data_IF_986076926378
#
_entry.id   IF_986076926378
#
_cell.length_a   1.000
_cell.length_b   1.000
_cell.length_c   1.000
_cell.angle_alpha   90.00
_cell.angle_beta   90.00
_cell.angle_gamma   90.00
#
_symmetry.space_group_name_H-M   'P 1'
#
loop_
_entity.id
_entity.type
_entity.pdbx_description
1 polymer ?
#
# COMPACT_ATOMS: atom_id res chain seq x y z
N UNK A 1 -6.58 5.10 -6.97
CA UNK A 1 -6.47 4.53 -5.61
C UNK A 1 -7.59 3.96 -5.05
N UNK A 2 -7.56 2.85 -5.06
CA UNK A 2 -8.75 2.10 -4.39
C UNK A 2 -8.76 0.45 -3.95
N UNK A 3 -7.44 0.17 -4.58
CA UNK A 3 -7.08 -1.37 -4.17
C UNK A 3 -6.99 -1.92 -2.24
N UNK A 4 -6.59 -0.67 -1.94
CA UNK A 4 -6.11 -0.56 -0.70
C UNK A 4 -7.12 0.15 0.53
N UNK A 5 -8.50 -0.25 -0.23
CA UNK A 5 -9.75 0.18 0.49
C UNK A 5 -10.43 -0.17 1.72
N UNK A 6 -11.00 -0.28 2.67
CA UNK A 6 -11.69 -0.92 3.76
C UNK A 6 -12.13 -1.62 3.32
N UNK A 7 -12.97 -1.96 2.20
CA UNK A 7 -14.12 -2.79 2.02
C UNK A 7 -13.64 -3.62 1.20
N UNK A 8 -12.29 -3.84 0.84
CA UNK A 8 -11.57 -4.27 -0.61
C UNK A 8 -11.15 -5.89 0.26
N UNK A 9 -12.10 -6.53 -0.44
CA UNK A 9 -11.42 -8.00 0.09
C UNK A 9 -10.11 -8.82 0.10
N UNK A 10 -9.75 -8.65 -1.34
CA UNK A 10 -8.34 -9.10 -1.94
C UNK A 10 -7.46 -8.00 -0.69
N UNK A 11 -7.52 -6.90 -0.62
CA UNK A 11 -6.56 -6.01 0.21
C UNK A 11 -6.59 -6.65 1.37
N UNK A 12 -7.55 -7.30 2.32
CA UNK A 12 -7.36 -7.94 3.65
C UNK A 12 -7.01 -9.15 3.92
N UNK A 13 -7.26 -9.86 2.17
CA UNK A 13 -6.59 -11.36 2.24
C UNK A 13 -4.86 -11.49 2.11
N UNK A 14 -4.43 -10.08 1.50
CA UNK A 14 -2.94 -9.87 0.97
C UNK A 14 -2.35 -9.97 2.23
N UNK A 15 -2.79 -8.86 2.98
CA UNK A 15 -2.73 -7.68 4.28
C UNK A 15 -2.16 -9.40 5.41
N UNK A 16 -3.09 -10.60 5.16
CA UNK A 16 -3.41 -12.03 6.01
C UNK A 16 -1.96 -12.53 5.14
N UNK A 17 -1.91 -12.71 4.05
CA UNK A 17 -0.53 -13.19 3.24
C UNK A 17 0.89 -12.71 4.02
N UNK A 18 0.72 -11.27 3.94
CA UNK A 18 1.65 -10.23 4.15
C UNK A 18 2.30 -10.39 5.78
N UNK A 19 1.40 -10.38 6.65
CA UNK A 19 1.15 -10.61 8.02
C UNK A 19 2.15 -11.94 8.53
N UNK A 20 1.44 -13.28 7.66
CA UNK A 20 1.64 -14.67 7.91
C UNK A 20 3.06 -14.67 7.51
N UNK A 21 3.65 -14.14 5.94
CA UNK A 21 5.02 -14.16 6.14
C UNK A 21 6.27 -13.59 6.42
N UNK A 22 5.56 -12.43 7.59
CA UNK A 22 6.44 -11.12 8.09
C UNK A 22 6.65 -12.17 9.82
N UNK A 23 5.24 -12.64 10.14
CA UNK A 23 4.97 -12.72 11.36
C UNK A 23 4.65 -11.17 12.06
N UNK A 24 4.40 -10.33 11.65
CA UNK A 24 4.07 -9.08 11.88
C UNK A 24 2.47 -9.08 11.98
N UNK A 25 1.93 -8.20 12.92
CA UNK A 25 0.53 -7.88 13.48
C UNK A 25 0.68 -6.30 12.68
N UNK A 26 -0.26 -6.40 11.98
CA UNK A 26 -1.02 -5.14 10.94
C UNK A 26 -1.37 -3.71 11.25
N UNK A 27 -1.66 -2.82 11.71
CA UNK A 27 -2.40 -2.25 12.18
C UNK A 27 -3.10 -1.29 11.01
N UNK A 28 -4.33 -1.53 10.72
CA UNK A 28 -4.49 -0.60 9.61
C UNK A 28 -5.47 0.47 9.81
N UNK A 29 -5.42 1.94 9.60
CA UNK A 29 -6.20 2.84 10.37
C UNK A 29 -6.22 3.75 8.42
N UNK A 30 -7.50 3.76 8.17
CA UNK A 30 -8.49 4.46 7.24
C UNK A 30 -8.36 5.98 7.40
N UNK A 31 -7.88 6.55 6.19
CA UNK A 31 -8.60 8.05 6.52
C UNK A 31 -10.01 8.11 6.01
N UNK A 32 -11.17 9.01 6.68
CA UNK A 32 -12.36 9.02 5.99
C UNK A 32 -12.57 9.04 4.65
N UNK A 33 -13.34 9.18 3.97
CA UNK A 33 -13.58 8.96 2.69
C UNK A 33 -13.47 10.58 2.25
N UNK A 34 -12.57 10.65 0.92
CA UNK A 34 -12.61 12.28 0.24
C UNK A 34 -11.82 12.68 1.14
N UNK A 35 -10.61 12.05 1.99
CA UNK A 35 -9.40 13.12 2.98
C UNK A 35 -8.43 12.51 2.47
N UNK A 36 -8.01 12.29 1.03
CA UNK A 36 -7.15 11.93 0.62
C UNK A 36 -5.73 12.99 0.37
N UNK A 37 -6.30 14.30 0.40
CA UNK A 37 -5.77 15.37 0.37
C UNK A 37 -5.04 16.07 2.02
N UNK A 38 -5.55 14.97 2.60
CA UNK A 38 -4.61 15.24 3.88
C UNK A 38 -3.67 13.87 4.13
N UNK A 39 -3.09 12.96 3.21
CA UNK A 39 -2.35 12.30 3.21
C UNK A 39 -0.86 12.66 3.35
N UNK A 40 -0.23 12.46 4.16
CA UNK A 40 0.93 13.39 4.53
C UNK A 40 1.98 13.01 2.93
N UNK A 41 2.00 12.18 2.54
CA UNK A 41 2.63 11.49 1.51
C UNK A 41 2.55 12.72 -0.01
N UNK A 42 1.33 12.86 0.04
CA UNK A 42 0.74 13.46 -1.10
C UNK A 42 1.72 15.18 -1.20
N UNK A 43 2.01 15.54 0.16
CA UNK A 43 2.41 17.37 0.29
C UNK A 43 4.17 16.88 0.55
N UNK A 44 4.94 15.51 1.11
CA UNK A 44 5.38 15.64 1.67
C UNK A 44 6.91 14.83 0.37
N UNK A 45 6.33 13.77 -0.50
CA UNK A 45 6.87 13.06 -1.40
C UNK A 45 6.16 13.25 -2.99
N UNK A 46 4.78 12.78 -2.91
CA UNK A 46 4.53 12.90 -4.39
C UNK A 46 4.13 14.93 -5.10
N UNK A 47 4.36 15.87 -4.45
CA UNK A 47 4.37 17.05 -4.43
C UNK A 47 5.63 17.81 -5.31
N UNK A 48 6.45 16.87 -4.89
CA UNK A 48 8.11 17.18 -5.23
C UNK A 48 8.28 16.59 -5.94
N UNK A 49 8.15 15.13 -6.60
CA UNK A 49 8.18 14.54 -7.38
C UNK A 49 7.64 14.99 -8.58
N UNK A 50 6.45 15.69 -8.50
CA UNK A 50 5.27 16.02 -9.47
C UNK A 50 6.60 18.00 -9.85
N UNK A 51 7.00 18.37 -8.77
CA UNK A 51 7.94 19.59 -9.05
C UNK A 51 8.77 19.46 -10.41
N UNK A 52 9.75 18.16 -9.63
CA UNK A 52 11.07 18.09 -10.83
C UNK A 52 10.59 17.42 -11.92
N UNK A 53 9.51 17.01 -12.34
CA UNK A 53 9.39 16.67 -13.86
C UNK A 53 8.58 17.70 -14.03
N UNK A 54 8.12 18.26 -13.80
CA UNK A 54 7.21 19.10 -14.33
C UNK A 54 7.72 19.51 -15.80
N UNK A 55 7.33 20.20 -16.84
CA UNK A 55 7.71 20.52 -18.13
C UNK A 55 8.18 19.44 -19.38
N UNK A 56 8.81 18.69 -17.90
CA UNK A 56 9.65 17.09 -19.07
C UNK A 56 8.81 16.26 -19.53
N UNK A 57 9.59 15.75 -20.96
CA UNK A 57 8.90 14.50 -21.74
C UNK A 57 8.86 13.30 -21.24
N UNK A 58 7.59 12.65 -20.81
CA UNK A 58 7.66 11.57 -20.23
C UNK A 58 7.90 10.34 -21.15
N UNK A 59 9.31 10.07 -21.60
CA UNK A 59 8.84 9.53 -23.33
C UNK A 59 9.76 7.78 -23.13
N UNK A 60 9.73 7.60 -21.94
CA UNK A 60 10.35 6.10 -21.39
C UNK A 60 10.28 5.91 -20.21
N UNK A 61 10.20 4.40 -19.92
CA UNK A 61 10.14 3.71 -18.12
C UNK A 61 11.60 4.23 -17.43
N UNK A 62 12.72 4.28 -18.27
CA UNK A 62 13.87 4.68 -17.75
C UNK A 62 13.60 6.56 -17.53
N UNK A 63 13.15 6.67 -18.47
CA UNK A 63 12.80 8.81 -18.22
C UNK A 63 12.59 8.82 -16.83
N UNK A 64 11.18 7.87 -16.75
CA UNK A 64 10.07 8.05 -15.67
C UNK A 64 10.54 7.81 -14.18
N UNK A 65 11.58 6.67 -13.90
CA UNK A 65 12.43 6.34 -13.26
C UNK A 65 13.30 7.31 -12.56
N UNK A 66 14.49 7.21 -13.57
CA UNK A 66 15.33 8.66 -13.44
C UNK A 66 14.79 9.78 -12.74
N UNK A 67 13.66 10.57 -13.71
CA UNK A 67 12.85 11.65 -12.81
C UNK A 67 12.53 11.59 -11.41
N UNK A 68 11.94 10.43 -11.26
CA UNK A 68 11.68 10.18 -9.88
C UNK A 68 12.61 9.96 -8.44
N UNK A 69 13.54 9.06 -9.09
CA UNK A 69 14.69 8.83 -8.18
C UNK A 69 15.54 10.49 -8.40
N UNK A 70 15.86 11.54 -8.89
CA UNK A 70 16.41 12.40 -8.77
C UNK A 70 15.47 13.09 -7.84
N UNK A 71 14.38 13.20 -7.61
CA UNK A 71 13.72 13.94 -6.62
C UNK A 71 14.33 14.36 -5.43
N UNK A 72 15.17 15.79 -5.10
CA UNK A 72 15.01 16.12 -4.07
C UNK A 72 15.08 17.30 -3.29
N UNK A 73 14.79 16.97 -2.01
CA UNK A 73 14.90 18.73 -1.44
C UNK A 73 16.05 19.00 -0.41
N UNK A 74 16.23 20.33 -0.04
CA UNK A 74 17.15 20.91 0.57
C UNK A 74 17.37 20.01 1.95
N UNK A 75 15.71 20.05 2.54
CA UNK A 75 15.24 19.14 3.82
C UNK A 75 15.77 17.42 3.90
N UNK A 76 16.72 16.72 3.08
CA UNK A 76 17.12 15.42 3.01
C UNK A 76 15.75 14.70 2.05
N UNK A 77 15.24 14.86 1.85
CA UNK A 77 14.45 14.27 0.94
C UNK A 77 15.32 13.56 -0.06
N UNK A 78 15.32 12.02 0.24
CA UNK A 78 15.84 11.34 -1.37
C UNK A 78 14.72 9.78 -1.64
N UNK A 79 14.77 9.65 -3.04
CA UNK A 79 13.95 8.74 -3.32
C UNK A 79 14.18 7.85 -4.21
N UNK A 80 14.14 6.59 -3.85
CA UNK A 80 14.22 5.46 -4.81
C UNK A 80 13.19 5.12 -5.41
N UNK A 81 13.34 5.12 -7.02
CA UNK A 81 12.68 4.55 -7.73
C UNK A 81 13.17 3.36 -8.31
N UNK A 82 12.40 2.45 -8.60
CA UNK A 82 12.18 1.09 -9.47
C UNK A 82 11.56 0.70 -10.75
N UNK A 83 11.63 -0.32 -11.79
CA UNK A 83 10.74 -0.37 -12.83
C UNK A 83 10.01 -1.82 -12.28
N UNK A 84 9.17 -1.63 -11.41
CA UNK A 84 8.36 -3.08 -11.61
C UNK A 84 7.82 -3.95 -12.26
N UNK A 85 8.17 -4.87 -13.60
CA UNK A 85 7.91 -5.45 -14.94
C UNK A 85 7.03 -6.80 -14.16
N UNK A 86 6.75 -6.70 -12.80
CA UNK A 86 5.83 -8.24 -12.46
C UNK A 86 4.34 -8.27 -13.24
N UNK A 87 4.06 -8.83 -13.61
CA UNK A 87 2.40 -9.34 -14.09
C UNK A 87 1.37 -9.10 -13.11
N UNK A 88 0.59 -7.98 -12.86
CA UNK A 88 -0.53 -8.32 -11.61
C UNK A 88 -2.02 -9.03 -12.31
N UNK A 89 -2.42 -10.13 -11.89
CA UNK A 89 -3.86 -10.27 -12.63
C UNK A 89 -5.14 -9.83 -12.26
N UNK A 90 -5.73 -8.93 -13.12
CA UNK A 90 -6.74 -8.68 -12.67
C UNK A 90 -7.99 -9.20 -12.52
N UNK A 91 -9.20 -8.92 -11.42
CA UNK A 91 -10.24 -9.66 -11.11
C UNK A 91 -9.98 -10.44 -10.29
N UNK A 92 -8.66 -10.84 -9.87
CA UNK A 92 -8.75 -11.75 -8.89
C UNK A 92 -9.99 -11.82 -7.80
N UNK A 93 -10.67 -12.45 -7.46
CA UNK A 93 -11.68 -13.26 -6.83
C UNK A 93 -10.98 -13.73 -5.37
N UNK A 94 -11.14 -13.24 -4.07
CA UNK A 94 -10.78 -14.35 -3.10
C UNK A 94 -12.59 -15.33 -2.92
N UNK A 95 -12.11 -15.90 -2.33
CA UNK A 95 -13.11 -17.22 -2.03
C UNK A 95 -13.87 -16.98 -0.88
N UNK A 96 -14.61 -17.11 0.01
CA UNK A 96 -15.68 -16.69 1.46
C UNK A 96 -14.61 -18.16 2.15
N UNK A 97 -14.36 -18.81 2.11
CA UNK A 97 -13.62 -20.01 2.58
C UNK A 97 -12.48 -19.01 3.27
N UNK A 98 -11.66 -18.59 2.37
CA UNK A 98 -10.31 -17.68 2.43
C UNK A 98 -10.92 -15.87 2.96
N UNK A 99 -11.55 -15.59 3.04
CA UNK A 99 -12.09 -14.64 4.43
C UNK A 99 -12.35 -15.00 5.26
N UNK A 100 -13.11 -16.22 5.29
CA UNK A 100 -13.32 -16.83 6.99
C UNK A 100 -11.88 -17.19 7.55
N UNK A 101 -11.18 -17.41 6.96
CA UNK A 101 -9.53 -17.13 7.68
C UNK A 101 -8.93 -16.29 8.23
N UNK A 102 -9.35 -14.91 7.53
CA UNK A 102 -8.42 -13.81 7.95
C UNK A 102 -8.74 -13.48 9.41
N UNK A 103 -7.24 -13.93 10.17
CA UNK A 103 -7.52 -13.10 11.83
C UNK A 103 -7.30 -11.71 11.55
N UNK A 104 -8.13 -11.33 11.70
CA UNK A 104 -9.27 -9.83 11.88
C UNK A 104 -9.29 -9.65 13.35
N UNK A 105 -9.45 -8.59 14.13
CA UNK A 105 -9.82 -7.71 14.75
C UNK A 105 -10.08 -6.49 14.60
N UNK A 106 -11.51 -5.27 14.60
CA UNK A 106 -11.86 -4.75 14.22
C UNK A 106 -11.70 -3.55 15.53
N UNK A 107 -11.22 -2.33 15.30
CA UNK A 107 -10.87 -1.28 16.05
C UNK A 107 -12.15 -0.81 16.99
N UNK A 108 -11.69 -0.24 18.21
CA UNK A 108 -12.66 0.37 19.28
C UNK A 108 -13.14 1.25 18.22
N UNK A 109 -12.31 2.17 17.95
CA UNK A 109 -12.48 3.58 16.69
C UNK A 109 -12.85 3.44 15.66
N UNK A 110 -13.97 3.67 14.83
CA UNK A 110 -14.30 3.58 13.41
C UNK A 110 -13.59 1.60 13.04
N UNK A 111 -14.21 0.76 13.75
CA UNK A 111 -13.81 -0.83 13.37
C UNK A 111 -14.54 -0.87 12.26
N UNK A 112 -15.89 -0.25 11.15
CA UNK A 112 -16.18 -0.60 10.18
C UNK A 112 -15.15 -0.20 8.80
N UNK A 113 -13.93 0.68 9.14
CA UNK A 113 -12.94 0.85 8.74
C UNK A 113 -11.44 0.62 8.79
N UNK A 114 -10.83 0.50 10.43
CA UNK A 114 -9.98 0.50 11.20
C UNK A 114 -10.25 -0.72 11.37
N UNK A 115 -8.82 -1.67 11.57
CA UNK A 115 -8.56 -3.38 11.83
C UNK A 115 -7.25 -3.25 12.18
N UNK A 116 -7.20 -4.25 13.07
CA UNK A 116 -5.63 -5.12 13.30
C UNK A 116 -5.64 -6.56 12.21
N UNK A 117 -4.76 -6.44 11.30
CA UNK A 117 -4.79 -7.86 11.03
C UNK A 117 -3.23 -9.04 12.08
N UNK A 118 -3.81 -10.31 12.51
CA UNK A 118 -2.49 -11.19 12.89
C UNK A 118 -1.89 -11.95 12.30
N UNK A 119 -1.07 -12.28 12.48
CA UNK A 119 0.20 -13.08 11.61
C UNK A 119 -0.88 -14.58 12.17
N UNK A 120 -1.25 -15.62 11.02
CA UNK A 120 -1.51 -17.05 11.79
C UNK A 120 -0.05 -17.83 11.43
N UNK A 121 0.13 -18.15 12.76
CA UNK A 121 1.94 -18.62 13.11
C UNK A 121 1.29 -19.80 12.18
N UNK A 122 2.90 -20.70 11.03
CA UNK A 122 2.27 -21.72 10.47
C UNK A 122 3.00 -22.65 11.50
N UNK A 123 2.17 -23.48 11.14
CA UNK A 123 2.50 -24.91 12.64
C UNK A 123 4.04 -25.26 11.72
N UNK A 124 5.31 -24.75 12.33
CA UNK A 124 6.57 -25.77 12.30
C UNK A 124 6.22 -27.73 11.85
N UNK A 125 6.11 -27.98 11.59
CA UNK A 125 6.00 -29.75 11.03
C UNK A 125 7.50 -29.32 12.12
N UNK A 126 7.34 -30.12 12.95
CA UNK A 126 8.70 -31.08 14.23
C UNK A 126 9.03 -32.03 13.06
#
# INVERSE_FOLDING_TARGET
GGSNGSRVQLWKAALQQFADATGLQVDVCHFPPGTSKWNKIEHRMFSYISMNWRGKPLTSHEVIVNLVANTTTHKGLTIQAELDTTLYPKGMKVTDEALRKINIKRATFHGEWNYTIFSIPSKRST
#
